data_IF_514528460794
#
_entry.id   IF_514528460794
#
_cell.length_a   1.000
_cell.length_b   1.000
_cell.length_c   1.000
_cell.angle_alpha   90.00
_cell.angle_beta   90.00
_cell.angle_gamma   90.00
#
_symmetry.space_group_name_H-M   'P 1'
#
loop_
_entity.id
_entity.type
_entity.pdbx_description
1 polymer ?
#
# COMPACT_ATOMS: atom_id res chain seq x y z
N UNK A 1 -24.52 -8.86 27.33
CA UNK A 1 -23.84 -8.74 26.42
C UNK A 1 -23.11 -7.45 26.85
N UNK A 2 -21.71 -7.63 26.79
CA UNK A 2 -20.52 -7.16 27.28
C UNK A 2 -20.38 -5.85 26.63
N UNK A 3 -20.03 -4.46 27.23
CA UNK A 3 -19.81 -3.31 26.67
C UNK A 3 -18.71 -3.32 25.88
N UNK A 4 -18.67 -3.28 24.77
CA UNK A 4 -17.62 -2.68 24.03
C UNK A 4 -17.20 -1.28 24.57
N UNK A 5 -15.51 -1.45 24.84
CA UNK A 5 -15.18 -0.72 25.66
C UNK A 5 -14.72 0.40 23.82
N UNK A 6 -15.02 1.75 23.78
CA UNK A 6 -14.81 2.36 22.38
C UNK A 6 -13.38 2.46 22.66
N UNK A 7 -12.71 3.32 23.08
CA UNK A 7 -11.44 3.31 23.93
C UNK A 7 -10.43 2.61 23.32
N UNK A 8 -10.48 1.13 24.03
CA UNK A 8 -9.88 -0.17 23.27
C UNK A 8 -9.98 -0.91 22.23
N UNK A 9 -11.29 -0.45 22.01
CA UNK A 9 -11.13 -0.71 20.65
C UNK A 9 -10.47 -0.21 19.22
N UNK A 10 -10.23 1.50 19.72
CA UNK A 10 -9.61 2.36 19.13
C UNK A 10 -7.71 1.98 18.74
N UNK A 11 -7.46 1.75 19.68
CA UNK A 11 -6.52 0.85 20.35
C UNK A 11 -5.97 -0.20 18.90
N UNK A 12 -7.13 -0.65 19.01
CA UNK A 12 -6.53 -2.15 18.04
C UNK A 12 -6.81 -1.53 16.30
N UNK A 13 -7.69 -0.95 16.19
CA UNK A 13 -8.08 -0.06 15.08
C UNK A 13 -6.26 0.78 14.60
N UNK A 14 -6.15 1.63 15.53
CA UNK A 14 -4.82 1.86 15.31
C UNK A 14 -3.60 1.63 15.07
N UNK A 15 -3.56 -0.01 15.63
CA UNK A 15 -2.57 -0.93 15.75
C UNK A 15 -2.94 -1.78 14.07
N UNK A 16 -3.74 -1.85 13.92
CA UNK A 16 -4.08 -2.79 12.37
C UNK A 16 -4.00 -1.66 11.17
N UNK A 17 -3.87 -0.33 11.67
CA UNK A 17 -4.20 0.76 10.36
C UNK A 17 -2.15 0.86 10.28
N UNK A 18 -1.66 0.99 11.79
CA UNK A 18 -0.20 1.43 11.61
C UNK A 18 0.84 -0.19 10.90
N UNK A 19 0.27 -1.11 10.85
CA UNK A 19 0.74 -2.59 10.70
C UNK A 19 0.37 -2.27 8.68
N UNK A 20 -0.69 -1.82 8.24
CA UNK A 20 -1.03 -1.96 6.99
C UNK A 20 0.19 -0.94 6.36
N UNK A 21 -0.14 0.15 6.96
CA UNK A 21 1.07 1.35 6.20
C UNK A 21 2.82 1.06 6.08
N UNK A 22 2.75 0.15 7.61
CA UNK A 22 4.32 -0.08 7.22
C UNK A 22 4.72 -1.57 6.21
N UNK A 23 3.61 -2.17 5.77
CA UNK A 23 3.54 -3.05 5.23
C UNK A 23 3.35 -2.42 3.33
N UNK A 24 3.22 -1.52 3.41
CA UNK A 24 2.97 -1.14 1.80
C UNK A 24 4.41 -1.03 1.14
N UNK A 25 4.32 -2.02 0.22
CA UNK A 25 5.08 -2.09 -0.51
C UNK A 25 4.97 -1.86 -1.81
N UNK A 26 5.84 -0.83 -2.82
CA UNK A 26 5.52 -0.47 -4.26
C UNK A 26 6.48 -1.03 -5.14
N UNK A 27 7.87 -2.40 -4.01
CA UNK A 27 8.30 -2.87 -5.33
C UNK A 27 8.50 -3.34 -6.44
N UNK A 28 8.43 -3.14 -7.49
CA UNK A 28 7.94 -3.58 -8.35
C UNK A 28 8.94 -4.50 -8.98
N UNK A 29 8.60 -5.82 -8.98
CA UNK A 29 9.14 -6.76 -9.44
C UNK A 29 9.65 -6.57 -11.07
N UNK A 30 10.65 -7.09 -10.86
CA UNK A 30 11.97 -6.37 -12.55
C UNK A 30 11.95 -8.14 -13.01
N UNK A 31 12.00 -8.47 -14.67
CA UNK A 31 12.36 -9.50 -14.82
C UNK A 31 14.00 -9.12 -14.64
N UNK A 32 14.84 -10.42 -14.56
CA UNK A 32 15.99 -10.70 -15.05
C UNK A 32 16.67 -10.73 -16.60
N UNK A 33 17.43 -10.22 -16.94
CA UNK A 33 17.60 -10.28 -18.19
C UNK A 33 17.75 -11.42 -19.00
N UNK A 34 17.80 -12.39 -18.36
CA UNK A 34 18.11 -13.62 -18.98
C UNK A 34 16.87 -14.80 -18.31
N UNK A 35 15.98 -13.94 -17.55
CA UNK A 35 14.88 -15.09 -16.73
C UNK A 35 13.70 -15.56 -18.01
N UNK A 36 13.75 -17.07 -17.80
CA UNK A 36 12.53 -17.71 -18.67
C UNK A 36 11.61 -17.27 -17.86
N UNK A 37 10.32 -17.87 -18.40
CA UNK A 37 8.76 -17.14 -17.94
C UNK A 37 8.91 -17.62 -16.88
N UNK A 38 8.58 -17.21 -15.44
CA UNK A 38 8.65 -17.73 -14.21
C UNK A 38 9.04 -17.53 -13.38
N UNK A 39 10.25 -16.74 -13.59
CA UNK A 39 11.44 -16.46 -11.85
C UNK A 39 11.02 -14.52 -11.81
N UNK A 40 9.67 -14.75 -11.36
CA UNK A 40 9.01 -13.41 -10.57
C UNK A 40 9.16 -13.21 -8.88
N UNK A 41 10.16 -14.50 -8.28
CA UNK A 41 10.35 -14.41 -6.59
C UNK A 41 11.91 -13.78 -6.40
N UNK A 42 11.45 -13.50 -4.94
CA UNK A 42 12.65 -13.15 -4.34
C UNK A 42 13.37 -11.84 -4.22
N UNK A 43 12.08 -10.54 -4.14
CA UNK A 43 12.43 -9.41 -4.41
C UNK A 43 12.66 -9.09 -2.62
N UNK A 44 13.64 -8.07 -2.18
CA UNK A 44 13.68 -7.38 -0.74
C UNK A 44 12.52 -6.60 -0.54
N UNK A 45 11.55 -6.86 0.34
CA UNK A 45 10.98 -6.00 0.74
C UNK A 45 11.25 -4.50 1.66
N UNK A 46 11.51 -3.67 1.21
CA UNK A 46 11.89 -2.28 1.64
C UNK A 46 10.99 -1.63 2.25
N UNK A 47 11.15 -1.10 3.44
CA UNK A 47 10.03 -0.01 4.09
C UNK A 47 10.61 1.46 3.36
N UNK A 48 9.19 1.80 3.00
CA UNK A 48 9.09 2.79 2.11
C UNK A 48 8.66 4.33 3.16
N UNK A 49 9.09 5.48 2.84
CA UNK A 49 7.97 6.43 3.19
C UNK A 49 6.79 6.25 2.95
N UNK A 50 5.71 6.15 3.62
CA UNK A 50 4.61 6.08 3.85
C UNK A 50 3.61 7.39 3.15
N UNK A 51 4.15 8.54 3.84
CA UNK A 51 3.51 9.55 3.40
C UNK A 51 3.94 9.87 1.95
N UNK A 52 4.73 9.87 1.28
CA UNK A 52 5.28 9.59 -0.26
C UNK A 52 4.35 8.66 -1.03
N UNK A 53 4.51 7.51 -0.20
CA UNK A 53 2.86 6.75 -0.56
C UNK A 53 1.75 7.40 -0.82
N UNK A 54 1.30 7.75 0.19
CA UNK A 54 -0.15 8.40 0.60
C UNK A 54 -0.25 9.36 -0.51
N UNK A 55 0.88 10.39 -0.96
CA UNK A 55 0.32 11.67 -1.45
C UNK A 55 0.31 11.28 -3.18
N UNK A 56 1.39 10.56 -3.15
CA UNK A 56 1.18 9.82 -5.00
C UNK A 56 0.03 8.87 -5.43
N UNK A 57 -0.65 8.05 -4.30
CA UNK A 57 -1.76 7.69 -4.72
C UNK A 57 -3.07 8.23 -4.44
N UNK A 58 -2.43 9.25 -3.62
CA UNK A 58 -3.82 10.60 -3.49
C UNK A 58 -4.22 11.66 -4.67
N UNK A 59 -2.74 11.78 -5.14
CA UNK A 59 -2.44 12.43 -6.36
C UNK A 59 -3.22 11.53 -7.77
N UNK A 60 -3.12 10.43 -7.78
CA UNK A 60 -3.50 9.55 -9.06
C UNK A 60 -4.60 8.67 -8.73
N UNK A 61 -5.42 8.80 -7.78
CA UNK A 61 -6.69 8.57 -7.32
C UNK A 61 -7.76 8.46 -8.51
N UNK A 62 -8.04 7.82 -8.89
CA UNK A 62 -8.86 7.13 -9.77
C UNK A 62 -10.47 7.96 -9.08
N UNK A 63 -10.16 9.57 -9.17
CA UNK A 63 -12.16 9.95 -9.58
C UNK A 63 -12.44 10.20 -10.67
N UNK A 64 -14.18 10.83 -10.58
CA UNK A 64 -14.22 10.64 -12.10
C UNK A 64 -13.86 11.25 -13.08
N UNK A 65 -13.23 12.99 -12.57
CA UNK A 65 -12.71 13.50 -13.06
C UNK A 65 -11.12 13.19 -14.16
N UNK A 66 -10.17 12.60 -12.93
CA UNK A 66 -8.81 12.23 -13.31
C UNK A 66 -8.93 11.09 -14.60
N UNK A 67 -9.96 10.12 -14.22
CA UNK A 67 -9.84 8.76 -15.09
C UNK A 67 -10.59 9.08 -16.18
N UNK A 68 -11.32 10.44 -16.28
CA UNK A 68 -11.86 10.45 -17.97
C UNK A 68 -11.03 11.20 -18.74
N UNK A 69 -10.23 12.15 -18.42
CA UNK A 69 -9.32 13.08 -18.59
C UNK A 69 -7.81 11.73 -19.57
N UNK A 70 -7.21 10.74 -18.95
CA UNK A 70 -6.04 9.98 -19.72
C UNK A 70 -5.20 10.87 -19.35
N UNK A 71 -4.87 11.58 -18.29
CA UNK A 71 -3.56 11.96 -17.99
C UNK A 71 -2.93 11.17 -16.80
N UNK A 72 -1.96 10.53 -17.24
CA UNK A 72 -1.26 9.60 -16.66
C UNK A 72 -0.01 10.05 -17.03
#
# INVERSE_FOLDING_TARGET
MERVNVAHLSECWDYLRQGIMCAGDTTLEWKQANASGGEFWGYQHMCKDYALLFMFAEQYRATEDHSLRGEY
#
